data_IF_533743626957
#
_entry.id   IF_533743626957
#
_cell.length_a   1.000
_cell.length_b   1.000
_cell.length_c   1.000
_cell.angle_alpha   90.00
_cell.angle_beta   90.00
_cell.angle_gamma   90.00
#
_symmetry.space_group_name_H-M   'P 1'
#
loop_
_entity.id
_entity.type
_entity.pdbx_description
1 polymer ?
#
# COMPACT_ATOMS: atom_id res chain seq x y z
N UNK A 1 3.84 -21.92 -32.81
CA UNK A 1 3.43 -23.40 -32.07
C UNK A 1 3.37 -22.47 -30.50
N UNK A 2 1.76 -23.29 -30.40
CA UNK A 2 1.44 -22.58 -28.90
C UNK A 2 2.06 -23.03 -28.08
N UNK A 3 1.92 -21.73 -26.78
CA UNK A 3 2.73 -21.69 -25.39
C UNK A 3 0.86 -21.69 -24.78
N UNK A 4 0.75 -23.05 -24.15
CA UNK A 4 -0.54 -22.93 -22.90
C UNK A 4 -0.07 -22.48 -22.04
N UNK A 5 -1.20 -21.09 -21.95
CA UNK A 5 -1.21 -20.24 -20.00
C UNK A 5 -2.01 -21.01 -19.13
N UNK A 6 -1.07 -21.50 -18.23
CA UNK A 6 -1.53 -22.45 -17.22
C UNK A 6 -2.22 -21.37 -16.54
N UNK A 7 -3.57 -21.48 -15.92
CA UNK A 7 -4.40 -21.30 -15.34
C UNK A 7 -4.23 -21.44 -13.61
N UNK A 8 -3.76 -20.81 -12.66
CA UNK A 8 -4.04 -21.07 -11.26
C UNK A 8 -4.99 -20.42 -10.49
N UNK A 9 -5.71 -20.91 -10.18
CA UNK A 9 -6.94 -20.26 -9.52
C UNK A 9 -6.50 -20.64 -7.97
N UNK A 10 -6.45 -19.36 -7.31
CA UNK A 10 -5.78 -19.33 -5.89
C UNK A 10 -7.68 -19.55 -4.85
N UNK A 11 -8.15 -20.08 -4.49
CA UNK A 11 -9.04 -20.16 -3.83
C UNK A 11 -8.50 -20.38 -2.62
N UNK A 12 -9.54 -19.42 -1.47
CA UNK A 12 -9.96 -19.46 -0.25
C UNK A 12 -10.26 -18.29 -0.17
N UNK A 13 -11.52 -17.92 1.04
CA UNK A 13 -12.16 -18.60 2.11
C UNK A 13 -12.43 -17.47 2.76
N UNK A 14 -14.20 -17.60 2.50
CA UNK A 14 -14.57 -16.17 3.41
C UNK A 14 -14.88 -16.32 5.28
N UNK A 15 -14.82 -14.91 5.34
CA UNK A 15 -14.98 -14.87 6.96
C UNK A 15 -15.09 -13.22 6.76
N UNK A 16 -15.97 -12.78 7.31
CA UNK A 16 -16.56 -11.46 7.29
C UNK A 16 -16.17 -10.89 8.79
N UNK A 17 -15.49 -9.44 7.59
CA UNK A 17 -14.44 -8.59 8.40
C UNK A 17 -14.96 -7.28 7.85
N UNK A 18 -13.83 -6.24 8.44
CA UNK A 18 -15.34 -4.81 7.68
C UNK A 18 -14.45 -4.65 6.02
N UNK A 19 -15.87 -3.93 5.80
CA UNK A 19 -16.51 -3.54 4.17
C UNK A 19 -14.91 -3.26 3.81
N UNK A 20 -14.67 -4.55 2.92
CA UNK A 20 -13.21 -4.33 1.73
C UNK A 20 -13.99 -4.55 0.57
N UNK A 21 -14.10 -3.59 -0.03
CA UNK A 21 -14.37 -4.09 -2.17
C UNK A 21 -13.05 -4.19 -2.21
N UNK A 22 -12.45 -4.97 -3.65
CA UNK A 22 -11.60 -5.74 -4.27
C UNK A 22 -11.40 -4.84 -5.03
N UNK A 23 -10.32 -4.06 -6.13
CA UNK A 23 -9.61 -3.75 -6.81
C UNK A 23 -8.46 -4.89 -7.53
N UNK A 24 -8.99 -5.24 -9.00
CA UNK A 24 -8.03 -6.68 -9.91
C UNK A 24 -6.92 -5.76 -10.36
N UNK A 25 -5.79 -5.98 -10.02
CA UNK A 25 -4.76 -5.41 -10.92
C UNK A 25 -3.78 -7.02 -11.61
N UNK A 26 -4.31 -7.07 -12.96
CA UNK A 26 -3.88 -8.13 -13.86
C UNK A 26 -2.72 -7.76 -14.47
N UNK A 27 -2.10 -8.88 -13.47
CA UNK A 27 -0.09 -9.23 -14.17
C UNK A 27 0.39 -7.87 -14.83
N UNK A 28 1.25 -7.35 -14.58
CA UNK A 28 2.66 -6.79 -14.62
C UNK A 28 3.18 -5.95 -13.88
N UNK A 29 4.76 -5.62 -13.79
CA UNK A 29 5.32 -5.40 -12.75
C UNK A 29 6.07 -4.40 -12.72
N UNK A 30 7.80 -4.26 -12.16
CA UNK A 30 8.53 -2.96 -11.79
C UNK A 30 7.47 -1.51 -11.37
N UNK A 31 7.99 -1.21 -10.43
CA UNK A 31 7.08 -0.80 -9.30
C UNK A 31 6.80 0.68 -9.63
N UNK A 32 5.67 1.12 -10.37
CA UNK A 32 4.88 2.13 -10.31
C UNK A 32 4.14 2.20 -8.66
N UNK A 33 4.43 3.40 -7.66
CA UNK A 33 3.28 3.00 -6.68
C UNK A 33 1.65 3.43 -6.79
N UNK A 34 1.36 2.31 -7.39
CA UNK A 34 -0.28 2.18 -7.87
C UNK A 34 -1.15 2.68 -6.10
N UNK A 35 -1.50 3.82 -6.44
CA UNK A 35 -1.97 4.84 -5.60
C UNK A 35 -3.63 5.13 -6.18
N UNK A 36 -4.11 3.86 -6.72
CA UNK A 36 -5.63 4.16 -6.75
C UNK A 36 -6.45 4.99 -6.08
N UNK A 37 -6.87 6.07 -6.59
CA UNK A 37 -7.75 6.84 -5.73
C UNK A 37 -9.20 6.38 -5.84
N UNK A 38 -9.89 5.26 -5.22
CA UNK A 38 -11.08 5.10 -4.83
C UNK A 38 -11.10 3.94 -3.48
N UNK A 39 -12.39 3.80 -3.00
CA UNK A 39 -12.36 3.81 -1.78
C UNK A 39 -12.66 2.15 -1.94
N UNK A 40 -11.53 1.61 -2.19
CA UNK A 40 -11.47 0.00 -2.25
C UNK A 40 -9.78 -0.42 -2.15
N UNK A 41 -9.97 -1.59 -2.06
CA UNK A 41 -8.44 -2.44 -1.34
C UNK A 41 -7.46 -2.27 -2.41
N UNK A 42 -6.61 -1.77 -2.23
CA UNK A 42 -5.14 -1.17 -3.07
C UNK A 42 -4.09 -2.83 -3.41
N UNK A 43 -3.35 -3.44 -4.56
CA UNK A 43 -2.53 -4.00 -4.23
C UNK A 43 -1.81 -4.22 -3.51
N UNK A 44 -1.78 -5.43 -3.32
CA UNK A 44 -1.12 -6.25 -2.01
C UNK A 44 0.23 -6.74 -2.08
N UNK A 45 0.57 -6.87 -3.12
CA UNK A 45 2.37 -7.31 -3.26
C UNK A 45 2.96 -6.48 -4.67
N UNK A 46 4.04 -6.59 -4.37
CA UNK A 46 5.22 -5.77 -5.25
C UNK A 46 5.71 -6.57 -6.21
N UNK A 47 6.13 -6.46 -7.16
CA UNK A 47 6.05 -7.09 -8.22
C UNK A 47 7.17 -6.70 -9.27
N UNK A 48 8.45 -8.13 -9.59
CA UNK A 48 9.62 -7.65 -10.60
C UNK A 48 9.18 -7.72 -12.42
N UNK A 49 10.31 -6.52 -12.70
CA UNK A 49 10.28 -7.08 -14.67
C UNK A 49 11.93 -6.36 -15.19
N UNK A 50 11.84 -6.84 -16.47
CA UNK A 50 12.86 -6.45 -16.80
C UNK A 50 12.92 -5.67 -18.46
N UNK A 51 11.24 -5.14 -19.20
CA UNK A 51 11.28 -4.77 -20.77
C UNK A 51 10.32 -3.97 -20.44
N UNK A 52 9.70 -3.51 -21.46
CA UNK A 52 8.72 -2.81 -21.58
C UNK A 52 7.06 -2.67 -21.33
N UNK A 53 6.41 -2.38 -20.45
CA UNK A 53 5.38 -2.97 -19.77
C UNK A 53 4.42 -2.03 -20.26
N UNK A 54 2.91 -3.13 -20.44
CA UNK A 54 1.87 -2.90 -20.64
C UNK A 54 1.08 -2.90 -18.94
N UNK A 55 0.57 -1.86 -18.16
CA UNK A 55 -0.26 -2.18 -17.12
C UNK A 55 -1.78 -2.16 -17.58
N UNK A 56 -2.31 -3.33 -17.02
CA UNK A 56 -3.62 -3.18 -17.17
C UNK A 56 -4.71 -3.01 -15.92
N UNK A 57 -4.83 -2.12 -15.90
CA UNK A 57 -6.04 -1.32 -14.48
C UNK A 57 -7.64 -1.64 -15.12
N UNK A 58 -7.98 -2.23 -14.12
CA UNK A 58 -9.38 -2.77 -14.14
C UNK A 58 -10.04 -2.12 -12.82
N UNK A 59 -11.06 -1.24 -12.94
CA UNK A 59 -12.17 -0.73 -12.00
C UNK A 59 -13.23 -1.59 -12.04
N UNK A 60 -13.68 -2.02 -11.15
CA UNK A 60 -15.05 -3.04 -10.66
C UNK A 60 -15.89 -3.06 -10.13
N UNK A 61 -16.89 -2.97 -9.78
CA UNK A 61 -18.07 -2.60 -8.41
C UNK A 61 -17.93 -4.06 -8.41
N UNK A 62 -17.64 -4.79 -6.35
CA UNK A 62 -18.05 -6.04 -6.57
C UNK A 62 -19.99 -5.81 -5.98
N UNK A 63 -20.62 -7.14 -6.72
CA UNK A 63 -21.96 -7.27 -6.03
C UNK A 63 -21.84 -8.30 -4.95
N UNK A 64 -23.27 -8.62 -4.75
CA UNK A 64 -23.70 -9.50 -3.45
C UNK A 64 -23.10 -11.09 -3.73
N UNK A 65 -23.26 -10.94 -5.07
CA UNK A 65 -22.76 -12.50 -5.52
C UNK A 65 -21.78 -12.32 -6.63
N UNK A 66 -20.81 -13.00 -7.20
CA UNK A 66 -19.76 -13.22 -8.42
C UNK A 66 -20.44 -12.67 -9.58
N UNK A 67 -21.77 -13.17 -9.41
CA UNK A 67 -22.50 -12.67 -10.97
C UNK A 67 -23.29 -11.65 -10.82
N UNK A 68 -23.16 -10.93 -9.83
CA UNK A 68 -23.26 -8.95 -9.94
C UNK A 68 -22.35 -8.21 -9.94
N UNK A 69 -20.73 -8.86 -9.80
CA UNK A 69 -19.64 -7.92 -10.44
C UNK A 69 -19.45 -7.72 -11.60
N UNK A 70 -19.14 -6.23 -11.77
CA UNK A 70 -19.55 -5.52 -12.78
C UNK A 70 -17.67 -4.78 -13.15
N UNK A 71 -17.17 -4.77 -14.02
CA UNK A 71 -16.37 -4.04 -14.76
C UNK A 71 -16.50 -2.14 -15.15
N UNK A 72 -16.56 -1.47 -14.22
CA UNK A 72 -16.64 0.02 -14.97
C UNK A 72 -16.15 0.74 -16.28
N UNK A 73 -14.91 0.13 -15.85
CA UNK A 73 -13.19 0.60 -16.61
C UNK A 73 -12.24 -0.35 -16.66
N UNK A 74 -11.91 -0.81 -18.16
CA UNK A 74 -10.91 -1.35 -17.74
C UNK A 74 -9.63 -0.71 -18.88
N UNK A 75 -9.00 -0.67 -18.59
CA UNK A 75 -7.57 0.49 -19.43
C UNK A 75 -6.12 -0.41 -19.73
N UNK A 76 -5.20 0.06 -20.70
CA UNK A 76 -4.17 -0.61 -20.42
C UNK A 76 -3.44 0.45 -21.30
N UNK A 77 -1.96 0.35 -20.54
CA UNK A 77 -1.24 1.29 -21.19
C UNK A 77 0.46 1.00 -21.10
N UNK A 78 1.22 1.47 -22.27
CA UNK A 78 2.78 0.98 -21.86
C UNK A 78 3.51 2.12 -21.23
N UNK A 79 4.43 1.59 -20.11
CA UNK A 79 5.53 2.15 -19.40
C UNK A 79 6.80 1.65 -20.08
N UNK A 80 7.69 2.27 -20.70
CA UNK A 80 8.62 2.53 -21.29
C UNK A 80 9.58 3.09 -19.91
N UNK A 81 10.64 2.38 -19.58
CA UNK A 81 11.55 2.90 -18.59
C UNK A 81 12.70 2.54 -18.53
N UNK A 82 13.13 2.29 -19.46
CA UNK A 82 14.44 1.88 -19.96
C UNK A 82 15.56 2.63 -20.06
N UNK A 83 14.88 4.18 -20.24
CA UNK A 83 15.74 5.37 -19.86
C UNK A 83 16.02 5.92 -18.65
N UNK A 84 15.17 5.78 -17.64
CA UNK A 84 14.93 6.10 -15.80
C UNK A 84 16.21 5.37 -15.12
N UNK A 85 17.48 4.49 -15.83
CA UNK A 85 17.87 3.85 -14.90
C UNK A 85 19.02 4.09 -13.47
N UNK A 86 19.07 5.49 -13.35
CA UNK A 86 19.93 6.27 -12.15
C UNK A 86 19.42 6.84 -11.35
N UNK A 87 18.01 7.38 -11.80
CA UNK A 87 17.16 7.95 -10.46
C UNK A 87 16.31 7.73 -10.18
N UNK A 88 15.25 7.84 -8.74
CA UNK A 88 13.83 7.92 -8.77
C UNK A 88 13.12 8.75 -9.76
N UNK A 89 11.91 8.40 -10.48
CA UNK A 89 11.36 9.10 -10.90
C UNK A 89 10.79 9.98 -10.56
N UNK A 90 10.27 11.41 -10.93
CA UNK A 90 9.28 11.74 -10.24
C UNK A 90 8.02 11.07 -10.32
N UNK A 91 6.80 11.48 -9.49
CA UNK A 91 5.59 11.33 -9.02
C UNK A 91 4.88 11.81 -11.10
N UNK A 92 4.77 10.97 -11.66
CA UNK A 92 3.52 10.88 -12.73
C UNK A 92 2.28 10.86 -12.41
N UNK A 93 1.17 11.58 -13.36
CA UNK A 93 0.07 11.18 -13.20
C UNK A 93 -0.49 10.43 -14.14
N UNK A 94 -1.60 9.58 -14.80
CA UNK A 94 -2.18 9.53 -15.79
C UNK A 94 -3.91 8.99 -16.16
N UNK A 95 -4.20 10.21 -16.61
CA UNK A 95 -5.78 10.28 -16.58
C UNK A 95 -6.45 9.49 -17.74
N UNK A 96 -6.95 7.92 -16.91
CA UNK A 96 -7.17 7.14 -17.92
C UNK A 96 -8.91 7.12 -17.86
N UNK A 97 -9.71 8.10 -19.49
CA UNK A 97 -11.20 8.44 -18.90
C UNK A 97 -11.43 7.32 -19.72
N UNK A 98 -12.66 6.03 -18.94
CA UNK A 98 -13.48 5.19 -19.49
C UNK A 98 -14.72 5.84 -20.32
N UNK A 99 -15.69 5.08 -19.92
CA UNK A 99 -16.88 5.16 -20.62
C UNK A 99 -17.64 5.73 -19.55
N UNK A 100 -17.25 5.95 -18.06
CA UNK A 100 -18.52 5.34 -16.92
C UNK A 100 -17.41 6.59 -16.12
N UNK A 101 -16.10 6.93 -16.41
CA UNK A 101 -15.44 7.12 -15.22
C UNK A 101 -13.96 7.49 -15.54
N UNK A 102 -13.28 8.38 -14.94
CA UNK A 102 -11.95 9.23 -15.13
C UNK A 102 -11.19 8.38 -14.09
N UNK A 103 -10.46 8.12 -14.15
CA UNK A 103 -9.49 6.86 -13.19
C UNK A 103 -8.39 7.47 -13.57
N UNK A 104 -7.44 8.43 -12.18
CA UNK A 104 -6.25 9.39 -12.22
C UNK A 104 -5.36 7.86 -11.75
N UNK A 105 -4.52 7.73 -12.59
CA UNK A 105 -3.57 6.52 -11.64
C UNK A 105 -1.79 7.43 -11.57
N UNK A 106 -1.54 7.80 -10.76
CA UNK A 106 -0.32 7.46 -9.98
C UNK A 106 0.94 6.94 -9.91
N UNK A 107 2.06 7.57 -10.27
CA UNK A 107 3.25 6.50 -10.34
C UNK A 107 4.63 6.94 -10.45
N UNK A 108 5.19 6.40 -9.76
CA UNK A 108 6.78 6.97 -9.69
C UNK A 108 7.68 5.56 -10.01
N UNK A 109 8.87 5.73 -10.75
CA UNK A 109 9.84 4.96 -10.71
C UNK A 109 11.17 4.53 -9.88
N UNK A 110 11.07 3.68 -9.07
CA UNK A 110 12.31 3.77 -7.77
C UNK A 110 12.96 2.65 -8.56
N UNK A 111 14.46 2.93 -9.24
CA UNK A 111 15.72 2.19 -9.27
C UNK A 111 15.82 1.26 -8.56
N UNK A 112 15.73 0.75 -7.36
CA UNK A 112 16.20 -0.01 -6.72
C UNK A 112 15.11 0.04 -5.26
N UNK A 113 14.27 -0.88 -5.05
CA UNK A 113 13.14 -1.39 -4.68
C UNK A 113 13.09 -2.55 -3.46
N UNK A 114 12.43 -1.88 -2.19
CA UNK A 114 12.41 -2.63 -1.19
C UNK A 114 11.31 -2.36 -0.84
N UNK A 115 11.13 -4.00 -0.28
CA UNK A 115 9.69 -4.24 -0.21
C UNK A 115 9.64 -3.94 1.10
N UNK A 116 8.27 -3.14 2.10
CA UNK A 116 8.70 -2.71 3.22
C UNK A 116 7.18 -3.38 3.96
N UNK A 117 7.20 -4.38 4.50
CA UNK A 117 6.22 -5.04 5.50
C UNK A 117 5.91 -4.50 7.09
N UNK A 118 4.89 -3.65 7.13
CA UNK A 118 5.02 -2.97 8.16
C UNK A 118 3.66 -3.26 9.38
N UNK A 119 4.67 -3.84 10.46
CA UNK A 119 3.94 -4.20 11.73
C UNK A 119 3.65 -2.99 12.53
N UNK A 120 2.51 -2.86 13.41
CA UNK A 120 2.30 -2.25 14.96
C UNK A 120 1.83 -2.93 15.61
N UNK A 121 2.26 -2.66 16.88
CA UNK A 121 1.55 -2.67 18.09
C UNK A 121 1.73 -2.07 18.72
N UNK A 122 0.55 -1.89 19.87
CA UNK A 122 0.48 -1.32 21.54
C UNK A 122 1.08 -1.77 22.44
N UNK A 123 2.01 -0.86 22.70
CA UNK A 123 2.49 -1.67 23.90
C UNK A 123 3.04 -1.08 25.20
N UNK A 124 1.80 -0.09 25.49
CA UNK A 124 1.45 0.44 26.52
C UNK A 124 0.29 1.80 26.46
N UNK A 125 -0.15 2.24 27.38
CA UNK A 125 -0.68 3.52 27.42
C UNK A 125 -2.42 3.24 27.10
N UNK A 126 -2.88 4.12 26.61
CA UNK A 126 -4.72 4.01 26.44
C UNK A 126 -4.83 2.92 24.64
N UNK A 127 -5.77 2.77 24.70
CA UNK A 127 -6.51 1.93 23.21
C UNK A 127 -7.95 2.47 23.00
N UNK A 128 -8.27 3.22 23.74
CA UNK A 128 -9.28 4.29 23.20
C UNK A 128 -9.12 5.36 22.12
N UNK A 129 -8.85 4.75 21.33
CA UNK A 129 -8.44 5.75 20.20
C UNK A 129 -8.57 5.74 18.94
N UNK A 130 -9.39 6.70 18.14
CA UNK A 130 -8.88 7.01 16.62
C UNK A 130 -7.93 7.00 16.21
N UNK A 131 -7.29 6.70 14.40
CA UNK A 131 -5.81 7.11 14.24
C UNK A 131 -6.03 6.68 13.00
N UNK A 132 -5.46 7.39 12.06
CA UNK A 132 -4.57 7.28 10.33
C UNK A 132 -3.36 6.70 10.62
N UNK A 133 -2.85 6.12 10.52
CA UNK A 133 -1.30 5.26 9.76
C UNK A 133 -1.12 5.60 8.24
N UNK A 134 -0.44 5.82 7.85
CA UNK A 134 0.55 6.51 7.01
C UNK A 134 1.97 6.42 6.99
N UNK A 135 2.31 5.51 5.79
CA UNK A 135 3.41 5.49 5.46
C UNK A 135 3.75 6.04 3.70
N UNK A 136 5.34 6.80 4.11
CA UNK A 136 5.62 7.47 2.90
C UNK A 136 7.21 7.13 2.43
N UNK A 137 7.60 7.31 0.98
CA UNK A 137 8.93 7.32 0.97
C UNK A 137 9.45 8.68 1.21
N UNK A 138 10.44 8.81 1.53
CA UNK A 138 11.18 10.65 1.48
C UNK A 138 11.61 10.94 0.14
N UNK A 139 11.33 10.36 -0.69
CA UNK A 139 11.56 10.75 -2.34
C UNK A 139 10.56 11.12 -3.11
N UNK A 140 9.10 10.21 -2.44
CA UNK A 140 7.70 9.91 -3.59
C UNK A 140 6.83 11.20 -2.97
N UNK A 141 6.50 12.44 -3.44
CA UNK A 141 5.50 13.33 -2.51
C UNK A 141 3.82 12.56 -2.64
N UNK A 142 4.08 11.19 -2.30
CA UNK A 142 2.45 10.70 -2.08
C UNK A 142 2.97 9.47 -1.17
N UNK A 143 1.62 9.48 -0.39
CA UNK A 143 1.72 8.48 1.01
C UNK A 143 0.78 7.27 0.83
N UNK A 144 1.05 6.80 1.64
CA UNK A 144 0.02 5.13 1.66
C UNK A 144 -0.58 5.15 2.89
N UNK A 145 -1.63 5.04 2.71
CA UNK A 145 -2.30 4.63 3.92
C UNK A 145 -2.85 3.79 4.60
N UNK A 146 -1.96 3.00 5.65
CA UNK A 146 -2.21 1.75 6.00
C UNK A 146 -3.49 1.34 6.51
N UNK A 147 -4.04 2.29 7.40
CA UNK A 147 -5.56 2.53 7.96
C UNK A 147 -6.15 3.79 8.42
N UNK A 148 -6.92 3.84 8.12
CA UNK A 148 -7.79 4.84 9.00
C UNK A 148 -9.47 4.48 9.59
N UNK A 149 -9.04 4.71 10.67
CA UNK A 149 -10.34 4.55 11.27
C UNK A 149 -11.72 5.19 11.64
N UNK A 150 -11.16 6.57 10.77
CA UNK A 150 -12.24 7.78 11.12
C UNK A 150 -12.67 8.22 12.30
N UNK A 151 -13.85 8.07 12.51
CA UNK A 151 -14.48 8.24 13.95
C UNK A 151 -14.17 7.23 14.58
N UNK A 152 -14.18 5.89 13.97
CA UNK A 152 -14.03 4.98 15.13
C UNK A 152 -13.04 4.16 15.79
N UNK A 153 -13.06 3.58 16.94
CA UNK A 153 -11.92 3.15 17.80
C UNK A 153 -10.87 2.14 16.54
N UNK A 154 -9.57 2.42 16.81
CA UNK A 154 -8.33 1.62 16.13
C UNK A 154 -9.03 0.06 16.67
N UNK A 155 -8.81 -1.20 15.47
CA UNK A 155 -8.87 -2.19 15.71
C UNK A 155 -7.78 -3.02 15.73
N UNK A 156 -7.48 -3.99 16.73
CA UNK A 156 -6.50 -4.40 17.16
C UNK A 156 -6.65 -5.75 17.53
N UNK A 157 -5.72 -6.81 17.20
CA UNK A 157 -5.76 -8.32 18.28
C UNK A 157 -5.21 -8.02 19.52
N UNK A 158 -5.66 -9.39 20.27
CA UNK A 158 -5.37 -9.52 21.62
C UNK A 158 -3.84 -9.34 21.89
N UNK A 159 -3.02 -9.77 20.78
CA UNK A 159 -1.36 -9.64 21.00
C UNK A 159 -1.23 -7.93 20.83
N UNK A 160 -2.14 -7.08 20.35
CA UNK A 160 -1.87 -5.78 20.70
C UNK A 160 -1.68 -5.31 19.26
N UNK A 161 -1.58 -6.06 18.08
CA UNK A 161 -1.08 -5.47 16.68
C UNK A 161 -2.20 -5.60 15.66
N UNK A 162 -2.40 -3.94 15.91
CA UNK A 162 -3.44 -3.01 14.52
C UNK A 162 -3.45 -3.84 13.34
N UNK A 163 -4.72 -3.99 12.91
CA UNK A 163 -5.07 -4.53 11.66
C UNK A 163 -5.25 -3.31 10.27
N UNK A 164 -3.71 -3.65 9.72
CA UNK A 164 -4.18 -2.27 9.05
C UNK A 164 -4.61 -3.37 7.73
N UNK A 165 -5.60 -2.26 6.84
CA UNK A 165 -5.90 -2.63 5.39
C UNK A 165 -4.60 -2.69 4.62
N UNK A 166 -3.46 -2.11 4.55
CA UNK A 166 -2.58 -2.81 4.01
C UNK A 166 -1.35 -2.25 4.78
N UNK A 167 -0.45 -3.66 4.56
CA UNK A 167 0.61 -3.17 5.92
C UNK A 167 2.51 -2.63 4.63
N UNK A 168 2.35 -3.58 3.44
CA UNK A 168 2.84 -3.74 2.52
C UNK A 168 3.33 -2.03 1.65
N UNK A 169 4.63 -1.52 1.64
CA UNK A 169 4.92 -0.71 0.77
C UNK A 169 6.25 -0.89 0.12
N UNK A 170 6.57 -0.38 -0.97
CA UNK A 170 7.85 -0.25 -1.60
C UNK A 170 8.76 1.13 -1.17
N UNK A 171 10.01 1.09 -1.10
CA UNK A 171 11.14 2.06 -0.52
C UNK A 171 11.96 2.12 -1.62
N UNK A 172 12.48 3.20 -1.58
CA UNK A 172 13.71 3.29 -1.97
C UNK A 172 14.55 2.91 -0.93
N UNK A 173 15.60 1.98 -2.07
CA UNK A 173 16.43 1.32 -1.34
C UNK A 173 17.91 1.58 -1.42
N UNK A 174 18.25 2.72 -1.85
CA UNK A 174 19.65 3.51 -1.98
C UNK A 174 19.56 4.70 -1.79
N UNK A 175 19.69 4.98 -0.55
CA UNK A 175 19.35 6.58 0.00
C UNK A 175 18.37 7.11 0.27
N UNK A 176 17.14 6.06 0.08
CA UNK A 176 15.76 6.34 0.61
C UNK A 176 15.52 6.50 2.22
N UNK A 177 14.21 6.75 3.01
CA UNK A 177 13.64 6.73 3.71
C UNK A 177 12.38 6.01 4.05
N UNK A 178 11.95 5.42 4.59
CA UNK A 178 10.24 5.17 4.97
C UNK A 178 10.21 6.09 6.06
N UNK A 179 9.36 6.66 5.84
CA UNK A 179 8.47 7.27 7.31
C UNK A 179 7.45 6.65 7.45
N UNK A 180 6.86 6.56 8.63
CA UNK A 180 6.21 5.70 9.25
C UNK A 180 4.87 7.13 10.28
N UNK A 181 4.06 7.44 9.81
CA UNK A 181 3.31 8.47 10.16
C UNK A 181 2.01 8.00 11.62
N UNK A 182 1.19 8.68 12.00
CA UNK A 182 0.24 7.90 12.87
C UNK A 182 -0.24 9.16 13.48
N UNK A 183 -1.50 9.67 13.01
CA UNK A 183 -2.47 10.91 13.39
C UNK A 183 -3.37 10.41 14.36
N UNK A 184 -3.60 10.34 15.89
CA UNK A 184 -4.63 9.39 16.88
C UNK A 184 -5.16 10.84 17.50
N UNK A 185 -6.37 10.49 17.83
CA UNK A 185 -7.07 11.27 18.64
C UNK A 185 -7.69 10.39 19.63
N UNK A 186 -7.70 10.10 21.34
CA UNK A 186 -7.66 10.27 22.06
C UNK A 186 -9.77 10.27 22.36
N UNK A 187 -10.66 9.01 22.65
CA UNK A 187 -11.67 9.56 23.45
C UNK A 187 -11.85 10.30 24.13
N UNK A 188 -12.95 11.26 23.87
CA UNK A 188 -13.38 12.61 24.56
C UNK A 188 -12.24 13.49 24.29
N UNK A 189 -11.01 13.57 23.51
CA UNK A 189 -10.41 14.54 23.24
C UNK A 189 -10.56 15.24 21.54
N UNK A 190 -10.68 16.46 21.87
CA UNK A 190 -10.70 16.84 20.21
C UNK A 190 -9.20 17.24 19.69
N UNK A 191 -7.92 17.03 20.29
CA UNK A 191 -7.38 17.05 20.08
C UNK A 191 -6.05 15.82 18.87
N UNK A 192 -6.33 16.46 18.17
CA UNK A 192 -5.01 15.29 17.16
C UNK A 192 -3.73 15.29 17.98
N UNK A 193 -3.03 14.40 17.68
CA UNK A 193 -1.64 13.89 18.40
C UNK A 193 -0.91 13.41 17.18
N UNK A 194 0.16 13.54 16.71
CA UNK A 194 0.94 13.22 16.37
C UNK A 194 1.86 12.29 16.03
N UNK A 195 2.33 11.50 15.57
CA UNK A 195 3.93 11.12 16.00
C UNK A 195 4.23 10.37 14.73
N UNK A 196 5.44 10.68 14.05
CA UNK A 196 6.63 10.21 12.96
C UNK A 196 7.72 9.02 13.16
N UNK A 197 8.20 8.49 12.71
CA UNK A 197 9.35 7.71 12.47
C UNK A 197 9.70 7.46 11.45
N UNK A 198 10.78 7.48 11.35
CA UNK A 198 12.10 7.21 10.10
C UNK A 198 12.46 6.13 10.19
N UNK A 199 12.51 4.86 9.29
CA UNK A 199 13.39 3.62 9.21
C UNK A 199 14.11 3.92 8.27
N UNK A 200 15.95 3.87 7.95
CA UNK A 200 16.71 3.18 6.89
C UNK A 200 16.11 1.94 6.46
N UNK A 201 16.23 1.70 5.14
CA UNK A 201 15.88 0.95 4.86
C UNK A 201 17.13 -0.12 4.54
N UNK A 202 17.21 -1.41 4.98
CA UNK A 202 18.34 -2.25 4.90
C UNK A 202 17.86 -3.58 3.80
N UNK A 203 18.94 -4.28 3.07
CA UNK A 203 18.72 -4.86 1.75
C UNK A 203 17.54 -6.69 2.14
N UNK A 204 18.05 -6.62 3.69
CA UNK A 204 17.10 -7.97 4.11
C UNK A 204 16.90 -7.78 5.82
N UNK A 205 16.16 -8.16 6.35
CA UNK A 205 15.88 -7.87 7.59
C UNK A 205 15.14 -7.70 8.15
N UNK A 206 15.18 -7.31 9.60
CA UNK A 206 13.71 -5.99 10.03
C UNK A 206 14.25 -4.68 10.90
N UNK A 207 14.10 -3.73 10.61
CA UNK A 207 13.65 -2.57 11.98
C UNK A 207 12.91 -3.19 12.71
N UNK A 208 13.46 -2.07 13.96
CA UNK A 208 12.42 -1.63 15.06
C UNK A 208 12.82 -0.43 15.85
N UNK A 209 11.19 0.10 15.67
CA UNK A 209 11.25 1.57 16.61
C UNK A 209 10.20 2.06 17.47
N UNK A 210 9.57 2.58 17.94
CA UNK A 210 8.70 3.01 18.89
C UNK A 210 8.01 4.45 18.53
N UNK A 211 7.20 4.33 18.12
CA UNK A 211 5.75 5.53 17.98
C UNK A 211 4.98 5.77 19.34
N UNK A 212 5.23 7.18 20.04
CA UNK A 212 4.61 7.73 20.84
C UNK A 212 3.95 9.13 21.10
N UNK A 213 2.34 8.67 21.15
CA UNK A 213 1.00 9.60 20.86
C UNK A 213 0.99 10.76 21.70
N UNK A 214 2.34 10.41 23.12
CA UNK A 214 1.89 11.00 24.14
C UNK A 214 0.91 9.89 25.02
N UNK A 215 -0.12 9.87 24.64
CA UNK A 215 -1.25 8.92 25.44
C UNK A 215 -1.13 7.31 25.08
N UNK A 216 -0.41 6.97 23.94
CA UNK A 216 -0.31 5.70 23.66
C UNK A 216 0.58 5.41 22.75
N UNK A 217 1.48 3.97 23.76
CA UNK A 217 2.63 3.66 22.78
C UNK A 217 3.08 2.33 22.39
N UNK A 218 3.79 3.00 20.63
CA UNK A 218 3.48 1.59 19.72
C UNK A 218 4.67 1.35 19.05
N UNK A 219 4.94 -0.13 19.75
CA UNK A 219 5.98 -0.83 18.93
C UNK A 219 5.52 -0.79 17.11
N UNK A 220 6.81 -0.12 16.25
CA UNK A 220 6.78 -0.52 14.78
C UNK A 220 7.60 -1.18 14.24
N UNK A 221 7.60 -2.30 13.48
CA UNK A 221 8.41 -3.56 13.15
C UNK A 221 8.36 -3.44 11.52
N UNK A 222 9.24 -2.98 10.79
CA UNK A 222 9.63 -3.28 9.41
C UNK A 222 10.42 -4.50 9.12
N UNK A 223 9.80 -5.76 8.01
CA UNK A 223 10.51 -6.03 7.64
C UNK A 223 10.85 -6.15 6.00
N UNK A 224 11.93 -6.04 5.83
CA UNK A 224 12.48 -5.85 4.36
C UNK A 224 12.59 -7.00 3.80
N UNK A 225 12.41 -6.55 2.32
CA UNK A 225 12.97 -7.47 1.47
C UNK A 225 13.34 -7.06 0.22
N UNK A 226 14.50 -7.50 -0.65
CA UNK A 226 14.98 -7.10 -1.77
C UNK A 226 14.19 -7.46 -2.51
N UNK A 227 13.43 -6.37 -3.70
CA UNK A 227 12.75 -6.81 -4.49
C UNK A 227 13.39 -7.56 -5.73
N UNK A 228 14.66 -7.57 -5.69
CA UNK A 228 15.76 -7.77 -6.79
C UNK A 228 16.05 -6.48 -7.18
N UNK A 229 17.80 -6.22 -7.11
CA UNK A 229 18.65 -5.43 -8.04
C UNK A 229 19.61 -6.31 -9.05
N UNK A 230 19.60 -5.95 -9.93
CA UNK A 230 20.60 -6.40 -11.13
C UNK A 230 22.06 -5.71 -10.89
#
# INVERSE_FOLDING_TARGET
>A
MAASGVRERLEEGERAGPRCAEGRLLRCARQVAITALGQGRRPSHAILLMDPIEFEIELGVKGTSPSEDKILSAKAFGYNGTAQRHRCGSLRSMMLSGARSKLEFKYAHIPVALEATIKVRITGGSTDFCGKFIAHTASINEHVILLDSGEEMVAFSHDGAIHFCRSVVAVEGNGGALIVDVHARQSGDENISCASKKFIPVRCGWSRDTLDVGFCRMSVEVSWSLMFSY
#
